data_IF_715494598979
#
_entry.id   IF_715494598979
#
_cell.length_a   1.000
_cell.length_b   1.000
_cell.length_c   1.000
_cell.angle_alpha   90.00
_cell.angle_beta   90.00
_cell.angle_gamma   90.00
#
_symmetry.space_group_name_H-M   'P 1'
#
loop_
_entity.id
_entity.type
_entity.pdbx_description
1 polymer ?
#
# COMPACT_ATOMS: atom_id res chain seq x y z
N UNK A 1 4.72 -18.96 -11.32
CA UNK A 1 4.48 -18.90 -12.34
C UNK A 1 3.93 -18.56 -13.71
N UNK A 2 2.86 -19.85 -13.25
CA UNK A 2 2.14 -20.60 -14.04
C UNK A 2 1.02 -19.42 -14.23
N UNK A 3 0.18 -19.01 -13.35
CA UNK A 3 -0.86 -18.19 -13.18
C UNK A 3 -0.37 -16.73 -14.16
N UNK A 4 0.98 -16.06 -14.18
CA UNK A 4 1.14 -15.34 -14.75
C UNK A 4 0.66 -15.22 -16.46
N UNK A 5 1.33 -16.89 -16.86
CA UNK A 5 1.19 -16.90 -18.33
C UNK A 5 0.12 -16.63 -18.92
N UNK A 6 -0.63 -18.16 -17.78
CA UNK A 6 -2.44 -18.05 -17.87
C UNK A 6 -2.96 -16.09 -18.25
N UNK A 7 -2.80 -15.39 -16.88
CA UNK A 7 -3.06 -14.21 -17.17
C UNK A 7 -2.96 -13.18 -18.16
N UNK A 8 -1.43 -13.87 -18.60
CA UNK A 8 -0.84 -12.59 -20.07
C UNK A 8 -1.92 -13.03 -21.19
N UNK A 9 -1.51 -14.36 -21.72
CA UNK A 9 -2.19 -14.75 -22.50
C UNK A 9 -4.07 -14.59 -23.01
N UNK A 10 -4.99 -14.56 -21.62
CA UNK A 10 -6.21 -14.42 -21.48
C UNK A 10 -6.42 -12.79 -22.17
N UNK A 11 -5.30 -11.85 -21.51
CA UNK A 11 -5.63 -10.70 -21.43
C UNK A 11 -4.82 -9.79 -22.88
N UNK A 12 -4.60 -10.58 -23.29
CA UNK A 12 -4.04 -10.53 -24.93
C UNK A 12 -4.80 -11.02 -26.02
N UNK A 13 -5.37 -12.52 -25.46
CA UNK A 13 -6.79 -12.37 -26.40
C UNK A 13 -8.30 -11.69 -26.50
N UNK A 14 -8.04 -11.36 -25.19
CA UNK A 14 -9.68 -10.24 -24.81
C UNK A 14 -9.36 -9.02 -25.75
N UNK A 15 -9.91 -8.73 -27.39
CA UNK A 15 -10.44 -7.45 -27.01
C UNK A 15 -11.32 -6.75 -26.62
N UNK A 16 -11.06 -5.29 -26.64
CA UNK A 16 -11.72 -4.78 -25.79
C UNK A 16 -12.44 -3.42 -26.77
N UNK A 17 -13.96 -4.18 -26.61
CA UNK A 17 -14.41 -2.53 -27.59
C UNK A 17 -15.44 -1.35 -26.50
N UNK A 18 -15.49 -0.54 -26.37
CA UNK A 18 -16.03 0.58 -25.49
C UNK A 18 -16.65 1.47 -26.45
N UNK A 19 -17.56 2.14 -25.81
CA UNK A 19 -18.36 3.54 -26.55
C UNK A 19 -18.18 4.27 -26.09
N UNK A 20 -17.05 5.39 -26.50
CA UNK A 20 -17.01 6.52 -25.96
C UNK A 20 -18.48 7.57 -25.23
N UNK A 21 -18.45 7.91 -24.11
CA UNK A 21 -19.87 8.21 -23.85
C UNK A 21 -20.14 9.79 -24.66
N UNK A 22 -18.82 10.93 -24.46
CA UNK A 22 -19.41 12.06 -25.20
C UNK A 22 -19.24 11.99 -26.90
N UNK A 23 -17.96 11.03 -27.44
CA UNK A 23 -18.17 11.43 -28.76
C UNK A 23 -18.82 10.22 -29.85
N UNK A 24 -19.73 8.96 -28.58
CA UNK A 24 -20.11 7.99 -29.44
C UNK A 24 -19.54 7.15 -29.99
N UNK A 25 -18.54 7.39 -30.47
CA UNK A 25 -17.30 6.72 -31.11
C UNK A 25 -17.45 4.84 -30.42
N UNK A 26 -16.92 4.17 -31.80
CA UNK A 26 -16.34 2.85 -30.99
C UNK A 26 -14.74 2.60 -30.94
N UNK A 27 -14.12 2.89 -29.57
CA UNK A 27 -12.96 2.26 -29.46
C UNK A 27 -12.83 1.16 -29.54
N UNK A 28 -11.96 0.47 -30.08
CA UNK A 28 -11.27 -1.37 -29.95
C UNK A 28 -9.66 -0.94 -29.34
N UNK A 29 -9.89 -1.71 -28.74
CA UNK A 29 -8.52 -1.50 -28.17
C UNK A 29 -7.58 -3.29 -28.03
N UNK A 30 -6.88 -2.99 -28.65
CA UNK A 30 -5.75 -4.16 -28.88
C UNK A 30 -4.67 -4.06 -28.35
N UNK A 31 -4.88 -5.36 -27.32
CA UNK A 31 -3.60 -5.52 -26.43
C UNK A 31 -2.44 -6.25 -27.01
N UNK A 32 -1.56 -5.71 -27.52
CA UNK A 32 -0.12 -6.05 -28.05
C UNK A 32 0.63 -6.85 -27.00
N UNK A 33 0.82 -6.52 -25.91
CA UNK A 33 1.74 -7.17 -24.92
C UNK A 33 1.27 -6.93 -23.17
N UNK A 34 1.44 -7.79 -22.66
CA UNK A 34 1.17 -7.73 -21.16
C UNK A 34 2.37 -8.43 -20.65
N UNK A 35 2.39 -7.84 -19.70
CA UNK A 35 3.88 -7.82 -18.76
C UNK A 35 3.60 -7.62 -17.14
N UNK A 36 3.63 -9.04 -16.44
CA UNK A 36 3.51 -9.11 -15.12
C UNK A 36 4.60 -9.11 -14.20
N UNK A 37 4.15 -7.98 -13.13
CA UNK A 37 4.83 -7.34 -12.27
C UNK A 37 4.88 -7.77 -11.01
N UNK A 38 5.25 -8.14 -9.90
CA UNK A 38 5.16 -8.05 -8.40
C UNK A 38 4.40 -6.18 -8.22
N UNK A 39 2.48 -6.18 -7.55
CA UNK A 39 2.88 -4.75 -7.27
C UNK A 39 3.45 -3.72 -6.91
N UNK A 40 4.35 -3.95 -5.85
CA UNK A 40 5.33 -3.27 -4.95
C UNK A 40 6.17 -2.81 -6.12
N UNK A 41 6.52 -3.39 -7.51
CA UNK A 41 7.48 -2.91 -8.11
C UNK A 41 6.78 -1.90 -8.84
N UNK A 42 4.98 -1.81 -9.18
CA UNK A 42 4.78 -0.89 -9.84
C UNK A 42 4.83 0.51 -9.25
N UNK A 43 4.78 0.63 -7.48
CA UNK A 43 4.98 1.65 -6.48
C UNK A 43 6.55 2.19 -6.92
N UNK A 44 7.52 1.26 -7.16
CA UNK A 44 9.04 1.61 -7.17
C UNK A 44 8.69 2.34 -8.33
N UNK A 45 8.31 1.57 -9.56
CA UNK A 45 8.40 1.99 -11.16
C UNK A 45 7.88 4.03 -11.02
N UNK A 46 6.53 3.80 -10.36
CA UNK A 46 5.73 5.58 -10.16
C UNK A 46 6.79 6.05 -9.65
N UNK A 47 7.80 5.81 -8.71
CA UNK A 47 8.24 6.89 -8.00
C UNK A 47 9.86 6.74 -8.85
N UNK A 48 9.99 6.26 -9.58
CA UNK A 48 11.31 6.83 -10.59
C UNK A 48 10.56 7.57 -11.65
N UNK A 49 9.07 7.83 -12.13
CA UNK A 49 9.15 8.37 -13.39
C UNK A 49 7.95 9.29 -13.49
N UNK A 50 8.26 10.84 -13.25
CA UNK A 50 6.83 11.55 -13.81
C UNK A 50 5.45 10.70 -14.46
N UNK A 51 4.37 10.74 -14.20
CA UNK A 51 3.41 10.35 -15.05
C UNK A 51 2.61 11.18 -15.94
N UNK A 52 3.11 12.62 -16.06
CA UNK A 52 2.82 13.70 -16.82
C UNK A 52 3.28 13.54 -17.82
N UNK A 53 4.91 13.41 -17.79
CA UNK A 53 5.71 13.85 -18.38
C UNK A 53 6.43 12.46 -19.32
N UNK A 54 6.07 11.40 -18.46
CA UNK A 54 7.01 10.23 -18.43
C UNK A 54 8.88 10.29 -18.36
N UNK A 55 9.30 11.21 -17.66
CA UNK A 55 10.52 12.02 -17.43
C UNK A 55 10.68 11.07 -15.99
N UNK A 56 12.16 10.96 -16.15
CA UNK A 56 13.11 10.55 -14.50
C UNK A 56 12.71 11.76 -13.54
N UNK A 57 12.17 11.26 -12.24
CA UNK A 57 12.08 12.80 -11.07
C UNK A 57 13.47 12.21 -10.93
N UNK A 58 13.64 13.68 -9.98
CA UNK A 58 14.90 13.98 -9.29
C UNK A 58 15.68 13.34 -8.33
N UNK A 59 14.37 12.33 -7.65
CA UNK A 59 14.76 10.99 -6.89
C UNK A 59 15.38 9.62 -7.60
N UNK A 60 15.19 9.77 -8.84
CA UNK A 60 15.49 8.52 -9.59
C UNK A 60 16.57 7.84 -9.42
N UNK A 61 17.75 8.98 -9.72
CA UNK A 61 18.99 8.74 -10.00
C UNK A 61 19.25 7.80 -7.88
N UNK A 62 19.19 8.21 -6.95
CA UNK A 62 19.34 7.67 -5.65
C UNK A 62 18.14 6.46 -5.90
N UNK A 63 17.20 6.49 -6.07
CA UNK A 63 16.23 4.88 -5.77
C UNK A 63 17.44 3.66 -6.98
N UNK A 64 17.55 4.59 -7.91
CA UNK A 64 18.39 3.19 -8.44
C UNK A 64 19.99 3.18 -8.24
N UNK A 65 20.54 3.70 -7.26
CA UNK A 65 21.37 3.49 -6.63
C UNK A 65 21.95 2.88 -5.11
N UNK A 66 20.31 2.92 -4.21
CA UNK A 66 20.19 2.45 -2.81
C UNK A 66 20.11 1.23 -3.26
N UNK A 67 19.55 -0.06 -1.81
CA UNK A 67 18.80 -0.81 -1.06
C UNK A 67 17.37 -0.12 -1.02
N UNK A 68 16.57 -0.76 -1.57
CA UNK A 68 14.61 -0.58 -0.94
C UNK A 68 14.06 -1.21 -0.22
N UNK A 69 13.57 -1.16 0.69
CA UNK A 69 12.57 -1.95 1.20
C UNK A 69 10.92 -1.52 0.81
N UNK A 70 10.52 -2.20 0.81
CA UNK A 70 8.90 -1.84 -0.48
C UNK A 70 7.97 -2.97 0.44
N UNK A 71 6.80 -1.96 1.41
CA UNK A 71 5.71 -2.30 2.02
C UNK A 71 4.74 -1.86 1.17
N UNK A 72 3.44 -2.80 1.05
CA UNK A 72 2.65 -2.60 -0.04
C UNK A 72 1.22 -3.42 0.74
N UNK A 73 0.75 -2.30 1.98
CA UNK A 73 0.17 -2.07 2.96
C UNK A 73 -1.26 -2.47 2.10
N UNK A 74 -1.97 -3.68 1.90
CA UNK A 74 -3.27 -3.41 0.90
C UNK A 74 -4.34 -3.92 2.37
N UNK A 75 -5.74 -4.10 2.06
CA UNK A 75 -6.88 -4.48 3.25
C UNK A 75 -6.47 -5.80 3.56
N UNK A 76 -6.11 -6.92 2.82
CA UNK A 76 -6.07 -8.37 3.98
C UNK A 76 -4.39 -8.49 3.92
N UNK A 77 -3.73 -8.11 3.14
CA UNK A 77 -2.40 -8.56 3.10
C UNK A 77 -1.07 -7.15 2.91
N UNK A 78 -0.03 -7.36 3.48
CA UNK A 78 1.27 -6.72 2.81
C UNK A 78 2.11 -6.96 2.49
N UNK A 79 2.55 -7.02 1.18
CA UNK A 79 3.68 -7.59 0.56
C UNK A 79 4.98 -7.13 0.77
N UNK A 80 5.51 -7.67 0.82
CA UNK A 80 7.28 -7.27 0.93
C UNK A 80 8.21 -7.73 0.01
N UNK A 81 8.71 -6.75 -0.47
CA UNK A 81 10.19 -7.01 -1.53
C UNK A 81 10.90 -5.79 -1.23
N UNK A 82 12.49 -6.48 -1.68
CA UNK A 82 13.41 -5.72 -1.68
C UNK A 82 13.99 -5.33 -2.86
N UNK A 83 14.27 -3.95 -3.16
CA UNK A 83 14.77 -3.78 -4.63
C UNK A 83 16.17 -3.05 -4.25
N UNK A 84 16.82 -3.64 -4.70
CA UNK A 84 19.04 -3.33 -4.83
C UNK A 84 19.66 -3.04 -6.31
N UNK A 85 19.46 -1.58 -6.14
CA UNK A 85 20.12 -0.63 -7.56
C UNK A 85 19.04 -1.07 -9.01
N UNK A 86 17.89 -0.65 -8.22
CA UNK A 86 17.09 -0.78 -9.05
C UNK A 86 16.89 -2.51 -10.02
N UNK A 87 17.39 -3.34 -8.85
CA UNK A 87 16.39 -4.64 -9.45
C UNK A 87 16.08 -5.26 -8.37
N UNK A 88 14.87 -6.01 -8.77
CA UNK A 88 14.24 -6.95 -7.71
C UNK A 88 15.27 -8.27 -6.92
N UNK A 89 15.10 -7.96 -5.89
CA UNK A 89 15.51 -8.95 -5.00
C UNK A 89 14.76 -10.02 -4.46
N UNK A 90 14.66 -11.81 -6.05
CA UNK A 90 13.56 -12.38 -5.74
C UNK A 90 13.64 -13.35 -4.30
N UNK A 91 14.51 -13.52 -3.99
CA UNK A 91 14.14 -14.18 -2.13
C UNK A 91 13.86 -13.31 -1.44
N UNK A 92 13.82 -11.63 -1.46
CA UNK A 92 13.25 -11.12 -0.37
C UNK A 92 11.64 -10.91 -0.76
N UNK A 93 10.85 -11.54 -1.27
CA UNK A 93 9.86 -11.74 -1.87
C UNK A 93 8.77 -12.35 -0.50
N UNK A 94 7.77 -11.83 0.01
CA UNK A 94 6.88 -12.33 1.11
C UNK A 94 5.67 -11.63 0.95
N UNK A 95 4.50 -12.45 1.37
CA UNK A 95 2.73 -11.97 1.67
C UNK A 95 2.87 -12.27 3.05
N UNK A 96 2.49 -11.03 4.28
CA UNK A 96 2.22 -10.93 5.33
C UNK A 96 0.43 -10.83 5.46
N UNK A 97 -0.11 -11.99 5.94
CA UNK A 97 -1.03 -11.66 6.35
C UNK A 97 -2.01 -10.51 7.18
N UNK A 98 -1.44 -9.53 6.87
CA UNK A 98 -1.75 -8.85 8.07
C UNK A 98 -2.24 -6.94 6.94
N UNK A 99 -2.82 -6.63 7.51
CA UNK A 99 -3.08 -5.35 6.00
C UNK A 99 -4.67 -4.42 7.47
N UNK A 100 -4.83 -3.46 6.41
CA UNK A 100 -6.22 -2.26 6.90
C UNK A 100 -7.33 -3.21 7.65
N UNK A 101 -7.58 -4.84 7.15
CA UNK A 101 -8.54 -5.43 7.81
C UNK A 101 -8.55 -5.56 9.11
N UNK A 102 -7.64 -5.93 9.51
CA UNK A 102 -7.26 -6.40 10.56
C UNK A 102 -6.89 -5.09 11.98
N UNK A 103 -7.09 -3.81 11.46
CA UNK A 103 -6.94 -2.53 12.02
C UNK A 103 -8.64 -2.26 12.66
N UNK A 104 -9.10 -3.01 11.31
CA UNK A 104 -10.56 -2.63 11.88
C UNK A 104 -11.29 -3.63 12.76
N UNK A 105 -10.81 -5.19 12.44
CA UNK A 105 -10.90 -6.25 13.36
C UNK A 105 -10.99 -6.11 14.83
N UNK A 106 -9.26 -5.37 14.68
CA UNK A 106 -8.50 -4.91 16.12
C UNK A 106 -9.47 -3.89 17.15
N UNK A 107 -10.13 -2.72 16.02
CA UNK A 107 -10.74 -1.71 16.83
C UNK A 107 -12.05 -2.14 16.91
N UNK A 108 -12.99 -3.06 16.54
CA UNK A 108 -13.84 -3.82 16.85
C UNK A 108 -13.70 -4.66 17.87
N UNK A 109 -12.90 -5.18 18.29
CA UNK A 109 -12.70 -6.24 19.16
C UNK A 109 -12.45 -5.31 20.80
N UNK A 110 -11.63 -4.26 20.66
CA UNK A 110 -11.53 -3.57 21.64
C UNK A 110 -12.61 -2.48 22.08
N UNK A 111 -13.33 -2.46 21.08
CA UNK A 111 -14.55 -1.29 20.96
C UNK A 111 -15.80 -2.55 21.78
N UNK A 112 -16.21 -3.27 21.38
CA UNK A 112 -17.20 -4.34 21.90
C UNK A 112 -16.76 -4.93 23.09
N UNK A 113 -15.22 -5.25 23.33
CA UNK A 113 -14.73 -5.22 25.06
C UNK A 113 -15.24 -4.45 25.98
N UNK A 114 -14.76 -3.21 25.56
CA UNK A 114 -14.33 -2.41 26.18
C UNK A 114 -16.03 -2.04 26.88
N UNK A 115 -16.63 -1.43 25.70
CA UNK A 115 -18.59 -1.58 25.83
C UNK A 115 -19.50 -2.77 26.41
N UNK A 116 -18.83 -3.51 26.64
CA UNK A 116 -19.81 -4.56 26.47
C UNK A 116 -20.40 -4.83 25.60
N UNK A 117 -20.32 -4.97 24.49
CA UNK A 117 -21.32 -4.85 23.22
C UNK A 117 -20.76 -5.98 22.24
N UNK A 118 -21.60 -6.44 21.20
CA UNK A 118 -21.34 -7.03 20.05
C UNK A 118 -21.79 -6.44 18.74
N UNK A 119 -21.30 -5.47 18.24
CA UNK A 119 -21.71 -4.55 17.45
C UNK A 119 -20.64 -5.27 16.39
N UNK A 120 -21.71 -5.80 15.19
CA UNK A 120 -20.78 -6.04 13.68
C UNK A 120 -19.67 -5.56 13.25
N UNK A 121 -19.17 -6.23 12.13
CA UNK A 121 -17.95 -5.50 11.32
C UNK A 121 -18.25 -4.38 10.69
N UNK A 122 -19.33 -4.64 9.87
CA UNK A 122 -20.15 -3.05 8.90
C UNK A 122 -20.35 -1.66 9.92
N UNK A 123 -19.80 -2.04 11.35
CA UNK A 123 -20.50 -0.63 11.91
C UNK A 123 -18.90 0.24 11.30
N UNK A 124 -17.66 -0.81 12.06
CA UNK A 124 -16.67 0.02 11.99
C UNK A 124 -15.90 -0.10 10.39
N UNK A 125 -16.57 -0.29 9.09
CA UNK A 125 -16.11 -0.45 7.63
C UNK A 125 -15.43 0.74 7.64
N UNK A 126 -15.85 2.07 7.99
CA UNK A 126 -15.29 3.16 7.90
C UNK A 126 -14.17 3.76 8.37
N UNK A 127 -13.55 3.13 9.93
CA UNK A 127 -13.04 3.93 11.06
C UNK A 127 -11.53 4.43 10.40
N UNK A 128 -11.15 3.24 9.34
CA UNK A 128 -9.73 3.93 8.83
C UNK A 128 -10.00 5.03 7.84
N UNK A 129 -10.84 6.11 7.77
CA UNK A 129 -10.98 6.76 7.22
C UNK A 129 -11.66 8.21 7.81
N UNK A 130 -12.81 7.82 8.71
CA UNK A 130 -13.24 8.47 9.88
C UNK A 130 -13.41 7.02 10.99
N UNK A 131 -12.54 8.05 11.93
CA UNK A 131 -12.41 7.40 12.98
C UNK A 131 -13.56 7.07 14.26
N UNK A 132 -14.74 7.26 13.64
CA UNK A 132 -15.79 7.54 14.38
C UNK A 132 -17.51 6.29 14.14
N UNK A 133 -18.47 6.00 14.76
CA UNK A 133 -18.98 4.66 14.62
C UNK A 133 -20.50 5.53 14.93
N UNK A 134 -21.20 4.64 14.26
CA UNK A 134 -22.46 5.28 15.37
C UNK A 134 -23.18 3.96 15.50
N UNK A 135 -23.94 4.30 16.87
CA UNK A 135 -23.93 3.38 17.51
C UNK A 135 -26.41 3.93 18.04
N UNK A 136 -26.94 2.79 17.11
CA UNK A 136 -28.53 4.04 17.33
C UNK A 136 -27.91 5.10 16.34
N UNK A 137 -28.49 6.18 17.56
CA UNK A 137 -28.58 7.51 17.15
C UNK A 137 -27.19 8.15 17.37
N UNK A 138 -26.63 7.77 17.71
CA UNK A 138 -25.58 8.30 18.42
C UNK A 138 -23.79 8.25 17.77
N UNK A 139 -23.22 9.42 17.34
CA UNK A 139 -22.12 9.39 16.84
C UNK A 139 -20.99 9.47 18.04
N UNK A 140 -20.07 8.28 17.78
CA UNK A 140 -19.23 7.68 19.06
C UNK A 140 -17.46 8.05 18.31
N UNK A 141 -16.42 8.82 18.60
CA UNK A 141 -15.61 8.88 18.72
C UNK A 141 -15.01 7.55 18.82
N UNK A 142 -14.21 7.25 18.01
CA UNK A 142 -13.42 5.68 18.29
C UNK A 142 -11.74 6.03 17.67
N UNK A 143 -11.31 7.58 18.06
CA UNK A 143 -9.49 7.66 17.22
C UNK A 143 -8.88 6.83 18.13
N UNK A 144 -9.09 6.81 19.52
CA UNK A 144 -8.06 6.23 20.42
C UNK A 144 -7.76 5.05 19.87
N UNK A 145 -8.62 4.54 20.28
CA UNK A 145 -9.13 2.46 19.82
C UNK A 145 -8.43 2.61 18.50
N UNK A 146 -8.83 3.35 17.31
CA UNK A 146 -8.12 3.30 15.99
C UNK A 146 -6.26 3.59 16.45
N UNK A 147 -6.43 4.71 16.54
CA UNK A 147 -4.38 4.80 17.07
C UNK A 147 -4.16 3.76 17.43
N UNK A 148 -4.34 3.47 18.51
CA UNK A 148 -3.51 2.19 19.92
C UNK A 148 -3.51 0.96 18.84
N UNK A 149 -4.47 0.43 17.64
CA UNK A 149 -4.94 -1.11 16.83
C UNK A 149 -4.03 -0.58 15.57
N UNK A 150 -3.82 0.44 15.18
CA UNK A 150 -2.52 0.77 14.23
C UNK A 150 -1.34 0.63 14.57
N UNK A 151 -1.33 1.19 16.20
CA UNK A 151 0.33 0.65 16.58
C UNK A 151 0.36 -0.76 16.95
N UNK A 152 -0.17 -1.39 17.21
CA UNK A 152 -0.39 -3.14 17.10
C UNK A 152 0.03 -3.68 15.85
N UNK A 153 -0.82 -3.36 15.13
CA UNK A 153 -0.73 -3.99 13.69
C UNK A 153 1.08 -3.31 13.42
N UNK A 154 1.13 -2.44 13.37
CA UNK A 154 2.72 -1.86 12.99
C UNK A 154 3.88 -2.28 13.56
N UNK A 155 3.37 -3.05 14.92
CA UNK A 155 4.54 -3.94 15.89
C UNK A 155 4.41 -5.13 14.75
N UNK A 156 3.02 -5.82 14.92
CA UNK A 156 2.84 -6.82 14.39
C UNK A 156 3.86 -7.37 13.10
N UNK A 157 3.65 -6.53 12.10
CA UNK A 157 3.83 -6.22 10.92
C UNK A 157 5.85 -5.96 10.79
N UNK A 158 6.09 -4.92 11.49
CA UNK A 158 7.76 -5.11 11.99
C UNK A 158 8.36 -6.48 12.52
N UNK A 159 7.99 -7.50 13.61
CA UNK A 159 7.97 -8.31 13.65
C UNK A 159 8.15 -9.38 12.78
N UNK A 160 7.01 -9.74 11.81
CA UNK A 160 6.81 -10.73 11.18
C UNK A 160 8.12 -10.17 9.75
N UNK A 161 8.21 -8.68 9.76
CA UNK A 161 9.23 -8.26 8.54
C UNK A 161 10.84 -8.87 8.70
N UNK A 162 11.16 -8.59 10.46
CA UNK A 162 12.43 -9.04 11.02
C UNK A 162 12.39 -10.00 10.98
N UNK A 163 11.64 -11.11 11.25
CA UNK A 163 11.80 -12.69 11.43
C UNK A 163 11.84 -12.95 9.76
N UNK A 164 11.58 -12.61 8.85
CA UNK A 164 11.22 -12.97 7.88
C UNK A 164 12.70 -12.72 7.01
N UNK A 165 13.18 -11.68 7.10
CA UNK A 165 14.81 -11.05 6.42
C UNK A 165 15.57 -12.10 7.30
N UNK A 166 15.53 -12.18 9.11
CA UNK A 166 16.36 -13.11 9.26
C UNK A 166 16.32 -14.35 9.43
N UNK A 167 15.49 -15.16 8.90
CA UNK A 167 15.42 -16.18 7.92
C UNK A 167 15.80 -16.64 7.23
N UNK A 168 16.14 -15.53 6.14
CA UNK A 168 16.67 -15.55 4.92
C UNK A 168 18.13 -15.42 4.89
N UNK A 169 18.91 -14.83 5.74
CA UNK A 169 20.05 -14.34 6.11
C UNK A 169 20.40 -12.84 5.46
N UNK A 170 19.22 -12.24 5.20
CA UNK A 170 19.53 -10.71 4.77
C UNK A 170 19.95 -10.10 6.05
N UNK A 171 20.43 -8.99 6.28
CA UNK A 171 21.26 -8.48 6.85
C UNK A 171 19.85 -6.61 6.88
N UNK A 172 19.29 -6.58 7.29
CA UNK A 172 18.17 -5.59 7.54
C UNK A 172 19.02 -3.94 7.66
N UNK A 173 20.32 -3.86 8.03
CA UNK A 173 21.25 -2.45 8.06
C UNK A 173 21.65 -2.55 6.57
N UNK A 174 21.44 -3.23 5.51
CA UNK A 174 21.68 -3.00 4.14
C UNK A 174 20.96 -2.06 3.45
N UNK A 175 19.85 -1.93 4.30
CA UNK A 175 18.43 -1.33 3.66
C UNK A 175 19.33 0.35 3.87
N UNK A 176 18.59 1.25 2.91
CA UNK A 176 18.62 2.33 2.85
C UNK A 176 17.32 3.42 2.83
N UNK A 177 16.50 2.51 2.23
CA UNK A 177 15.44 3.41 1.88
C UNK A 177 14.08 2.47 2.20
N UNK A 178 12.98 3.19 3.03
CA UNK A 178 11.57 2.37 3.34
C UNK A 178 10.36 2.81 2.54
N UNK A 179 10.03 2.39 1.61
CA UNK A 179 8.31 2.94 1.03
C UNK A 179 7.49 2.35 1.65
N UNK A 180 6.61 2.42 2.12
CA UNK A 180 5.17 1.95 2.51
C UNK A 180 3.92 2.58 1.65
N UNK A 181 3.65 1.51 0.99
CA UNK A 181 2.46 2.32 -0.09
C UNK A 181 1.41 1.54 0.33
N UNK A 182 -0.02 1.49 -0.87
CA UNK A 182 -1.53 0.89 -0.58
C UNK A 182 -2.04 1.79 0.39
N UNK A 183 -3.34 0.90 0.47
CA UNK A 183 -4.38 1.75 0.88
C UNK A 183 -4.52 1.95 2.61
N UNK A 184 -4.05 0.67 2.75
CA UNK A 184 -3.25 0.20 4.23
C UNK A 184 -3.05 0.98 5.15
N UNK A 185 -1.78 1.97 4.27
CA UNK A 185 -0.61 3.01 4.62
C UNK A 185 -1.05 4.01 4.93
N UNK A 186 -2.18 4.59 4.57
CA UNK A 186 -2.67 6.35 4.74
C UNK A 186 -3.41 6.42 5.94
N UNK A 187 -2.72 7.63 6.57
CA UNK A 187 -3.64 8.10 7.89
C UNK A 187 -5.05 8.37 7.03
N UNK A 188 -5.88 8.75 8.51
CA UNK A 188 -6.63 9.04 8.98
C UNK A 188 -6.92 10.63 9.65
N UNK A 189 -8.06 11.31 8.90
CA UNK A 189 -7.35 12.27 10.57
C UNK A 189 -6.45 13.05 10.67
N UNK A 190 -6.35 13.23 12.48
CA UNK A 190 -5.20 13.82 13.38
C UNK A 190 -4.43 11.92 13.19
N UNK A 191 -4.94 11.49 13.21
CA UNK A 191 -4.46 10.05 13.36
C UNK A 191 -2.72 9.68 12.67
N UNK A 192 -1.76 9.28 13.03
CA UNK A 192 -1.15 8.89 12.03
C UNK A 192 -1.37 7.86 11.49
N UNK A 193 -0.82 7.98 10.12
CA UNK A 193 -0.21 7.35 9.19
C UNK A 193 0.47 5.89 9.60
N UNK A 194 -0.21 5.04 9.33
CA UNK A 194 0.89 3.13 9.31
C UNK A 194 1.92 3.19 9.16
N UNK A 195 2.42 4.06 8.04
CA UNK A 195 3.59 3.86 7.22
C UNK A 195 4.79 5.04 8.18
N UNK A 196 4.02 5.77 9.26
CA UNK A 196 5.04 6.37 10.04
C UNK A 196 5.36 5.97 11.15
N UNK A 197 4.24 5.35 11.85
CA UNK A 197 4.35 3.95 12.57
C UNK A 197 5.04 3.03 12.28
N UNK A 198 4.77 2.02 11.86
CA UNK A 198 5.87 1.19 10.92
C UNK A 198 7.55 1.91 10.76
N UNK A 199 7.37 3.32 10.16
CA UNK A 199 8.85 3.84 9.60
C UNK A 199 9.97 4.14 11.73
N UNK A 200 8.81 4.32 12.45
CA UNK A 200 9.34 4.55 13.35
C UNK A 200 9.75 2.94 14.08
N UNK A 201 9.33 2.63 14.07
CA UNK A 201 9.72 1.15 14.85
C UNK A 201 10.63 0.29 13.93
N UNK A 202 10.65 0.32 12.36
CA UNK A 202 11.95 0.02 12.21
C UNK A 202 13.16 0.78 11.63
N UNK A 203 13.33 1.84 12.61
CA UNK A 203 14.11 2.72 12.90
C UNK A 203 15.17 1.99 13.94
N UNK A 204 14.23 1.23 14.83
CA UNK A 204 15.31 0.37 15.87
C UNK A 204 16.15 -0.56 15.36
N UNK A 205 15.85 -1.28 14.47
CA UNK A 205 16.36 -1.75 13.58
C UNK A 205 17.33 -1.53 12.50
N UNK A 206 17.18 -0.63 11.84
CA UNK A 206 17.50 0.08 10.51
C UNK A 206 18.53 1.63 11.10
N UNK A 207 18.84 1.78 11.63
CA UNK A 207 19.21 3.35 11.66
C UNK A 207 18.94 4.59 11.00
N UNK A 208 19.83 3.65 9.69
CA UNK A 208 20.08 4.82 8.63
C UNK A 208 19.15 4.55 7.53
N UNK A 209 18.15 4.24 7.70
CA UNK A 209 16.91 4.08 6.48
C UNK A 209 15.98 5.49 6.96
N UNK A 210 15.49 5.75 5.92
CA UNK A 210 14.94 7.09 5.44
C UNK A 210 13.72 6.15 4.51
N UNK A 211 12.64 7.27 5.14
CA UNK A 211 11.34 6.79 4.80
C UNK A 211 11.06 7.51 3.04
N UNK A 212 10.85 6.88 2.76
CA UNK A 212 10.25 7.92 1.60
C UNK A 212 8.84 8.12 1.72
N UNK A 213 8.79 9.40 1.65
CA UNK A 213 7.69 10.00 1.86
C UNK A 213 6.45 9.77 0.50
N UNK A 214 5.23 8.90 0.29
CA UNK A 214 4.39 9.07 -0.53
C UNK A 214 4.71 10.19 -1.67
N UNK A 215 5.54 9.95 -2.51
CA UNK A 215 6.18 11.23 -3.28
C UNK A 215 4.66 11.71 -3.70
N UNK A 216 4.70 13.00 -3.27
CA UNK A 216 4.05 14.40 -3.80
C UNK A 216 3.20 14.44 -5.20
N UNK A 217 2.02 13.53 -5.34
CA UNK A 217 1.12 13.34 -6.54
C UNK A 217 1.50 14.68 -6.81
N UNK A 218 2.43 15.37 -7.61
CA UNK A 218 2.56 16.21 -8.66
C UNK A 218 1.41 16.00 -9.28
N UNK A 219 0.08 16.97 -9.04
CA UNK A 219 -1.16 16.82 -9.96
C UNK A 219 -1.69 15.96 -9.67
N UNK A 220 -3.00 15.94 -8.78
CA UNK A 220 -4.18 15.05 -9.50
C UNK A 220 -4.30 15.36 -10.84
N UNK A 221 -4.85 14.34 -11.74
CA UNK A 221 -5.23 14.04 -12.83
C UNK A 221 -6.58 15.10 -12.86
N UNK A 222 -6.15 16.39 -12.68
CA UNK A 222 -7.21 16.89 -13.35
C UNK A 222 -7.85 16.62 -14.75
N UNK A 223 -8.57 16.14 -14.55
CA UNK A 223 -9.44 16.13 -16.18
C UNK A 223 -9.78 17.28 -16.16
N UNK A 224 -8.90 18.47 -16.43
CA UNK A 224 -9.56 19.61 -17.26
C UNK A 224 -10.14 19.47 -18.36
N UNK A 225 -11.20 19.21 -18.79
CA UNK A 225 -11.73 18.93 -20.22
C UNK A 225 -13.39 18.30 -20.23
N UNK A 226 -13.82 18.69 -19.18
CA UNK A 226 -15.30 17.90 -18.66
C UNK A 226 -16.16 19.08 -18.54
N UNK A 227 -16.31 20.16 -18.72
CA UNK A 227 -17.57 21.08 -18.04
C UNK A 227 -17.55 22.26 -19.04
N UNK A 228 -17.44 21.85 -20.47
CA UNK A 228 -18.04 23.15 -20.90
C UNK A 228 -19.07 22.44 -22.00
#
# INVERSE_FOLDING_TARGET
KEGAKVFKKNLVDIGLTYVDYFTKEHIKVDIGSVEVKPEGMSAFIAHLYSYSTLQPRAIAAELLSKKLLILDIGAGTTDILAVDRGQLVESSRTTIKLGGNNIISTVRTKYNKRNNTNLSEPVFKDVLIKPEIWVGDTVVDVSKIVESSKREIARDLINEITSFFEAQNVDLKTFNLLLVVGGGALSSGESKALSELIYNGVVDYIPKIRLLEEGIVEEPLLYEGALD
#
